data_IF_589380247823
#
_entry.id   IF_589380247823
#
_cell.length_a   1.000
_cell.length_b   1.000
_cell.length_c   1.000
_cell.angle_alpha   90.00
_cell.angle_beta   90.00
_cell.angle_gamma   90.00
#
_symmetry.space_group_name_H-M   'P 1'
#
loop_
_entity.id
_entity.type
_entity.pdbx_description
1 polymer ?
#
# COMPACT_ATOMS: atom_id res chain seq x y z
N UNK A 1 24.75 -14.01 2.85
CA UNK A 1 23.46 -13.61 3.14
C UNK A 1 23.47 -12.14 2.07
N UNK A 2 22.17 -12.81 1.44
CA UNK A 2 21.99 -11.49 0.40
C UNK A 2 20.59 -11.38 0.92
N UNK A 3 20.53 -9.73 1.51
CA UNK A 3 18.81 -9.21 1.83
C UNK A 3 18.13 -9.10 0.49
N UNK A 4 17.59 -10.19 0.14
CA UNK A 4 16.24 -9.14 -0.88
C UNK A 4 14.95 -9.31 -0.30
N UNK A 5 15.10 -7.78 -0.72
CA UNK A 5 13.75 -7.34 0.02
C UNK A 5 12.86 -8.11 0.09
N UNK A 6 11.46 -8.25 0.55
CA UNK A 6 10.92 -8.81 0.75
C UNK A 6 9.26 -8.74 -0.50
N UNK A 7 9.63 -7.51 0.03
CA UNK A 7 8.35 -6.74 -0.94
C UNK A 7 9.14 -4.99 -1.18
N UNK A 8 8.07 -4.51 -2.11
CA UNK A 8 8.28 -2.66 -2.66
C UNK A 8 6.90 -2.25 -1.73
N UNK A 9 7.27 -1.27 -0.67
CA UNK A 9 6.64 -0.70 -0.18
C UNK A 9 5.93 0.66 -1.09
N UNK A 10 4.74 1.19 -1.07
CA UNK A 10 4.20 2.22 -1.85
C UNK A 10 3.80 3.06 -0.58
N UNK A 11 4.77 4.33 -0.38
CA UNK A 11 4.31 4.77 1.46
C UNK A 11 3.86 6.38 0.26
N UNK A 12 2.83 6.94 1.56
CA UNK A 12 2.04 8.37 1.08
C UNK A 12 3.41 9.24 2.04
N UNK A 13 3.78 10.46 1.40
CA UNK A 13 5.16 11.37 1.43
C UNK A 13 6.15 10.79 2.42
N UNK A 14 6.77 9.60 1.61
CA UNK A 14 7.87 9.01 2.36
C UNK A 14 7.27 8.33 3.93
N UNK A 15 6.76 8.71 4.46
CA UNK A 15 6.17 8.12 5.71
C UNK A 15 5.94 6.22 6.42
N UNK A 16 7.03 5.89 6.47
CA UNK A 16 6.64 4.02 7.15
C UNK A 16 5.31 3.71 7.76
N UNK A 17 4.29 4.76 8.70
CA UNK A 17 3.24 4.63 9.09
C UNK A 17 1.87 4.66 8.00
N UNK A 18 2.15 5.26 6.94
CA UNK A 18 1.34 5.49 6.06
C UNK A 18 1.24 4.67 4.55
N UNK A 19 1.59 3.12 4.48
CA UNK A 19 1.69 2.57 3.72
C UNK A 19 0.18 2.15 2.48
N UNK A 20 0.61 3.13 1.56
CA UNK A 20 -0.70 2.86 0.33
C UNK A 20 -0.46 1.11 -0.01
N UNK A 21 0.32 0.82 -0.95
CA UNK A 21 0.20 -1.04 -1.03
C UNK A 21 1.39 -1.39 -0.64
N UNK A 22 1.86 -2.84 -0.90
CA UNK A 22 3.38 -3.45 -1.14
C UNK A 22 3.02 -4.49 -2.15
N UNK A 23 4.12 -4.21 -3.06
CA UNK A 23 4.22 -5.03 -4.10
C UNK A 23 5.30 -6.27 -3.81
N UNK A 24 4.27 -7.68 -4.05
CA UNK A 24 5.34 -9.13 -3.74
C UNK A 24 5.84 -9.47 -5.16
N UNK A 25 6.13 -8.84 -5.51
CA UNK A 25 7.05 -9.17 -6.63
C UNK A 25 7.81 -10.59 -6.81
N UNK A 26 8.45 -10.48 -5.92
CA UNK A 26 9.69 -11.36 -5.97
C UNK A 26 9.77 -13.18 -5.75
N UNK A 27 8.37 -13.64 -5.50
CA UNK A 27 8.60 -15.16 -6.07
C UNK A 27 7.27 -15.38 -7.10
N UNK A 28 7.48 -16.57 -7.32
CA UNK A 28 6.93 -17.68 -8.47
C UNK A 28 5.59 -16.47 -8.65
N UNK A 29 4.36 -16.49 -7.52
CA UNK A 29 3.61 -15.53 -7.37
C UNK A 29 3.35 -14.49 -7.42
N UNK A 30 3.43 -13.58 -7.85
CA UNK A 30 2.84 -11.83 -7.72
C UNK A 30 1.78 -11.56 -6.45
N UNK A 31 1.89 -10.91 -5.31
CA UNK A 31 0.91 -10.26 -4.34
C UNK A 31 0.94 -9.05 -4.17
N UNK A 32 0.16 -8.44 -4.10
CA UNK A 32 -0.89 -6.71 -4.14
C UNK A 32 -1.06 -6.87 -2.48
N UNK A 33 -0.08 -6.45 -1.67
CA UNK A 33 -0.95 -6.32 -0.08
C UNK A 33 -1.57 -4.85 -0.37
N UNK A 34 -2.55 -4.93 -0.23
CA UNK A 34 -3.86 -3.88 0.40
C UNK A 34 -3.84 -3.22 0.92
N UNK A 35 -4.16 -2.14 1.64
CA UNK A 35 -4.37 -1.29 3.02
C UNK A 35 -5.83 -1.07 3.55
N UNK A 36 -6.28 -1.81 4.69
CA UNK A 36 -7.81 -1.00 4.63
C UNK A 36 -7.65 0.46 5.40
N UNK A 37 -8.80 0.76 6.04
CA UNK A 37 -8.72 2.06 7.04
C UNK A 37 -8.21 1.89 8.34
N UNK A 38 -8.62 0.55 8.64
CA UNK A 38 -7.94 -0.05 10.23
C UNK A 38 -6.32 -0.45 9.91
N UNK A 39 -5.74 -0.24 8.69
CA UNK A 39 -4.78 -0.30 8.44
C UNK A 39 -3.85 -2.27 8.44
N UNK A 40 -4.95 -2.96 8.80
CA UNK A 40 -4.94 -4.40 7.99
C UNK A 40 -4.59 -4.59 6.43
N UNK A 41 -3.67 -5.47 6.82
CA UNK A 41 -2.65 -6.04 5.12
C UNK A 41 -3.38 -7.12 4.75
N UNK A 42 -4.39 -6.68 3.28
CA UNK A 42 -4.59 -7.86 2.77
C UNK A 42 -3.58 -8.29 1.22
N UNK A 43 -3.53 -9.99 1.33
CA UNK A 43 -2.42 -10.34 0.40
C UNK A 43 -3.52 -10.39 -1.07
N UNK A 44 -3.64 -9.63 -1.78
CA UNK A 44 -4.61 -10.24 -3.33
C UNK A 44 -3.41 -10.78 -4.05
N UNK A 45 -3.81 -11.90 -4.43
CA UNK A 45 -2.59 -12.60 -5.94
C UNK A 45 -3.09 -11.66 -7.23
N UNK A 46 -1.98 -11.37 -7.68
CA UNK A 46 -1.88 -10.78 -9.03
C UNK A 46 -1.18 -11.74 -10.26
N UNK A 47 -1.98 -11.89 -11.27
CA UNK A 47 -0.94 -12.11 -12.12
C UNK A 47 -0.33 -11.45 -13.48
N UNK A 48 -0.66 -10.22 -13.37
CA UNK A 48 -0.47 -9.37 -14.40
C UNK A 48 -0.07 -8.24 -12.98
N UNK A 49 0.81 -7.26 -13.44
CA UNK A 49 1.08 -5.90 -13.10
C UNK A 49 -0.10 -4.84 -13.07
N UNK A 50 -0.48 -5.19 -14.39
CA UNK A 50 -2.61 -4.82 -14.74
C UNK A 50 -3.49 -4.81 -14.22
N UNK A 51 -3.47 -5.74 -13.16
CA UNK A 51 -4.16 -6.13 -11.88
C UNK A 51 -4.38 -5.43 -10.93
N UNK A 52 -3.29 -4.30 -10.65
CA UNK A 52 -3.51 -3.21 -10.14
C UNK A 52 -4.08 -2.18 -10.39
N UNK A 53 -5.03 -1.97 -11.64
CA UNK A 53 -5.95 -1.43 -11.45
C UNK A 53 -7.30 -1.76 -10.93
N UNK A 54 -7.73 -3.06 -11.46
CA UNK A 54 -8.86 -3.55 -10.96
C UNK A 54 -8.95 -2.92 -8.89
N UNK A 55 -7.45 -3.08 -8.88
CA UNK A 55 -7.42 -2.32 -7.20
C UNK A 55 -7.61 -0.52 -6.72
N UNK A 56 -7.20 -0.11 -7.93
CA UNK A 56 -6.83 1.18 -8.03
C UNK A 56 -7.40 2.00 -6.59
N UNK A 57 -9.28 1.83 -7.05
CA UNK A 57 -10.05 2.46 -6.10
C UNK A 57 -9.95 2.39 -4.18
N UNK A 58 -9.09 1.03 -3.84
CA UNK A 58 -9.01 0.79 -2.87
C UNK A 58 -7.75 1.42 -2.24
N UNK A 59 -6.74 1.78 -3.61
CA UNK A 59 -5.76 2.31 -3.31
C UNK A 59 -5.83 4.08 -2.87
N UNK A 60 -6.65 4.26 -3.36
CA UNK A 60 -6.94 5.61 -3.43
C UNK A 60 -7.53 6.23 -2.78
N UNK A 61 -8.70 5.08 -2.16
CA UNK A 61 -9.88 5.39 -0.60
C UNK A 61 -8.15 5.38 0.55
N UNK A 62 -7.43 4.59 0.28
CA UNK A 62 -5.93 4.57 1.90
C UNK A 62 -5.53 5.44 1.48
N UNK A 63 -5.04 5.88 -0.01
CA UNK A 63 -4.19 7.34 -0.18
C UNK A 63 -4.94 8.73 0.77
N UNK A 64 -6.56 8.89 0.28
CA UNK A 64 -7.34 10.02 1.02
C UNK A 64 -7.42 9.73 2.25
N UNK A 65 -7.45 8.60 2.75
CA UNK A 65 -7.32 8.41 4.26
C UNK A 65 -6.24 8.97 5.47
N UNK A 66 -5.13 8.43 4.43
CA UNK A 66 -4.02 9.30 5.08
C UNK A 66 -4.01 10.65 5.06
N UNK A 67 -4.02 11.11 3.82
CA UNK A 67 -4.33 12.27 3.47
C UNK A 67 -5.42 13.60 4.29
N UNK A 68 -6.42 12.58 4.74
CA UNK A 68 -7.32 13.32 5.70
C UNK A 68 -6.77 13.55 7.03
N UNK A 69 -6.18 12.52 7.67
CA UNK A 69 -5.55 11.94 8.57
C UNK A 69 -4.67 13.16 8.99
N UNK A 70 -3.79 13.67 7.77
CA UNK A 70 -2.75 14.78 7.67
C UNK A 70 -3.14 15.93 7.49
N UNK A 71 -4.40 15.79 7.20
CA UNK A 71 -4.87 17.67 7.43
C UNK A 71 -5.50 17.74 8.68
N UNK A 72 -5.84 16.64 9.11
CA UNK A 72 -6.79 16.63 10.92
C UNK A 72 -5.54 17.08 11.72
N UNK A 73 -4.13 16.27 11.66
CA UNK A 73 -2.85 16.51 12.16
C UNK A 73 -2.80 17.84 12.51
N UNK A 74 -2.46 18.84 11.17
CA UNK A 74 -2.05 20.09 11.14
C UNK A 74 -3.41 21.14 11.47
N UNK A 75 -4.56 20.70 11.42
CA UNK A 75 -5.35 21.60 11.70
C UNK A 75 -5.90 21.70 13.35
N UNK A 76 -5.24 20.85 13.98
CA UNK A 76 -5.31 20.26 15.67
C UNK A 76 -4.41 21.03 16.20
N UNK A 77 -3.17 21.82 15.57
CA UNK A 77 -1.72 22.76 16.07
C UNK A 77 -2.16 24.17 16.56
#
# INVERSE_FOLDING_TARGET
MRDAKSYCAILLDDNNRRPICRLHLNRGVKYLGLFDADKNEERVRIESLDDIFAHADRLKVTAAIYDNVKIKEIATV
#
